data_IF_943490469051
#
_entry.id   IF_943490469051
#
_cell.length_a   1.000
_cell.length_b   1.000
_cell.length_c   1.000
_cell.angle_alpha   90.00
_cell.angle_beta   90.00
_cell.angle_gamma   90.00
#
_symmetry.space_group_name_H-M   'P 1'
#
loop_
_entity.id
_entity.type
_entity.pdbx_description
1 polymer ?
#
# COMPACT_ATOMS: atom_id res chain seq x y z
N UNK A 1 -9.67 -34.06 41.22
CA UNK A 1 -10.31 -34.84 40.58
C UNK A 1 -12.01 -33.54 40.38
N UNK A 2 -12.35 -32.87 40.95
CA UNK A 2 -13.21 -32.14 40.54
C UNK A 2 -13.04 -31.02 40.04
N UNK A 3 -12.12 -30.35 39.40
CA UNK A 3 -11.49 -29.40 38.34
C UNK A 3 -12.17 -29.74 37.00
N UNK A 4 -11.77 -30.95 37.05
CA UNK A 4 -12.01 -31.50 36.24
C UNK A 4 -13.53 -32.06 35.11
N UNK A 5 -14.55 -32.64 36.38
CA UNK A 5 -15.75 -32.42 36.32
C UNK A 5 -16.91 -31.39 36.05
N UNK A 6 -16.25 -30.31 36.47
CA UNK A 6 -16.93 -28.43 36.26
C UNK A 6 -15.84 -28.32 34.95
N UNK A 7 -15.23 -28.89 34.58
CA UNK A 7 -14.94 -28.35 32.97
C UNK A 7 -15.83 -29.00 31.93
N UNK A 8 -16.05 -30.05 32.34
CA UNK A 8 -17.14 -31.07 31.30
C UNK A 8 -18.63 -30.70 31.02
N UNK A 9 -18.76 -29.96 32.66
CA UNK A 9 -20.32 -29.71 32.44
C UNK A 9 -20.86 -28.12 32.17
N UNK A 10 -19.51 -27.56 32.19
CA UNK A 10 -19.18 -25.95 31.23
C UNK A 10 -19.36 -26.31 29.94
N UNK A 11 -18.56 -27.67 29.26
CA UNK A 11 -18.64 -26.96 27.87
C UNK A 11 -20.37 -28.13 27.32
N UNK A 12 -20.78 -28.30 27.61
CA UNK A 12 -21.65 -29.38 27.52
C UNK A 12 -23.34 -28.30 27.70
N UNK A 13 -23.45 -27.65 28.61
CA UNK A 13 -24.18 -26.25 28.68
C UNK A 13 -24.12 -25.11 27.78
N UNK A 14 -22.52 -24.88 26.77
CA UNK A 14 -22.54 -23.39 26.19
C UNK A 14 -22.94 -23.97 24.73
N UNK A 15 -23.20 -25.28 23.95
CA UNK A 15 -23.17 -25.72 22.72
C UNK A 15 -24.49 -25.44 22.22
N UNK A 16 -25.57 -24.77 22.47
CA UNK A 16 -26.52 -24.38 21.79
C UNK A 16 -27.24 -23.19 21.00
N UNK A 17 -26.21 -22.98 21.52
CA UNK A 17 -26.33 -20.65 21.19
C UNK A 17 -26.11 -20.33 19.95
N UNK A 18 -24.97 -21.25 19.38
CA UNK A 18 -24.54 -21.01 17.95
C UNK A 18 -25.43 -21.30 16.53
N UNK A 19 -26.97 -21.61 16.68
CA UNK A 19 -27.86 -21.71 15.85
C UNK A 19 -28.62 -21.05 15.42
N UNK A 20 -28.80 -19.96 15.41
CA UNK A 20 -29.70 -18.83 15.08
C UNK A 20 -29.36 -17.37 14.98
N UNK A 21 -28.89 -17.07 14.12
CA UNK A 21 -28.89 -15.76 12.75
C UNK A 21 -28.33 -16.05 11.47
N UNK A 22 -29.48 -16.73 10.98
CA UNK A 22 -29.51 -17.00 9.05
C UNK A 22 -30.90 -16.37 9.07
N UNK A 23 -31.43 -14.96 9.00
CA UNK A 23 -32.37 -14.53 8.19
C UNK A 23 -32.32 -13.53 7.42
N UNK A 24 -32.24 -12.98 6.14
CA UNK A 24 -33.35 -12.32 5.76
C UNK A 24 -32.63 -10.65 6.08
N UNK A 25 -32.01 -9.70 5.02
CA UNK A 25 -32.32 -8.51 4.82
C UNK A 25 -32.92 -8.60 3.22
N UNK A 26 -34.03 -8.07 2.90
CA UNK A 26 -34.68 -7.99 1.78
C UNK A 26 -34.21 -6.65 1.12
N UNK A 27 -34.13 -6.39 -0.22
CA UNK A 27 -34.17 -5.17 -0.81
C UNK A 27 -33.52 -3.86 -0.86
N UNK A 28 -32.31 -3.40 -0.63
CA UNK A 28 -32.01 -2.30 -1.39
C UNK A 28 -31.53 -2.19 -2.78
N UNK A 29 -32.81 -1.58 -3.80
CA UNK A 29 -32.95 -1.45 -5.19
C UNK A 29 -32.02 -0.26 -5.08
N UNK A 30 -31.59 -0.30 -6.81
CA UNK A 30 -30.98 -0.02 -7.37
C UNK A 30 -31.74 1.71 -7.55
N UNK A 31 -30.62 2.44 -6.50
CA UNK A 31 -30.85 4.31 -6.58
C UNK A 31 -29.65 4.42 -7.60
N UNK A 32 -29.98 4.07 -9.39
CA UNK A 32 -29.15 4.93 -9.94
C UNK A 32 -29.05 6.45 -9.76
N UNK A 33 -27.56 6.69 -9.09
CA UNK A 33 -27.22 7.98 -8.96
C UNK A 33 -27.44 8.92 -10.33
N UNK A 34 -27.68 9.59 -10.82
CA UNK A 34 -27.55 10.78 -11.89
C UNK A 34 -26.14 11.48 -11.92
N UNK A 35 -25.83 11.15 -13.07
CA UNK A 35 -24.37 11.53 -12.63
C UNK A 35 -24.29 13.28 -12.21
N UNK A 36 -23.49 13.34 -11.25
CA UNK A 36 -22.89 14.85 -10.92
C UNK A 36 -21.91 15.16 -11.55
N UNK A 37 -22.02 16.11 -12.64
CA UNK A 37 -20.75 16.97 -13.41
C UNK A 37 -20.03 17.21 -12.54
N UNK A 38 -18.66 15.97 -12.38
CA UNK A 38 -17.62 16.66 -11.74
C UNK A 38 -16.82 17.31 -12.58
N UNK A 39 -16.24 18.80 -11.66
CA UNK A 39 -16.08 20.25 -12.26
C UNK A 39 -14.14 19.84 -12.96
N UNK A 40 -13.44 18.46 -12.33
CA UNK A 40 -12.28 18.47 -13.13
C UNK A 40 -12.35 18.10 -14.39
N UNK A 41 -13.13 18.65 -15.10
CA UNK A 41 -12.65 18.03 -16.98
C UNK A 41 -10.88 18.57 -17.11
N UNK A 42 -10.48 17.78 -17.01
CA UNK A 42 -8.77 18.03 -17.78
C UNK A 42 -8.68 18.13 -18.99
N UNK A 43 -8.78 19.27 -19.66
CA UNK A 43 -8.07 19.76 -21.23
C UNK A 43 -7.82 18.37 -21.73
N UNK A 44 -7.89 18.33 -22.90
CA UNK A 44 -7.35 17.44 -23.71
C UNK A 44 -5.43 17.33 -23.40
N UNK A 45 -5.03 16.21 -23.07
CA UNK A 45 -3.70 16.09 -22.63
C UNK A 45 -3.27 15.73 -23.62
N UNK A 46 -2.80 16.82 -24.65
CA UNK A 46 -1.73 16.51 -26.07
C UNK A 46 -0.31 15.56 -25.93
N UNK A 47 -0.75 14.13 -26.17
CA UNK A 47 0.44 13.26 -25.76
C UNK A 47 1.42 13.38 -26.67
N UNK A 48 2.24 14.65 -26.57
CA UNK A 48 3.51 14.71 -27.96
C UNK A 48 3.81 13.21 -27.84
N UNK A 49 3.85 12.35 -28.80
CA UNK A 49 4.75 11.42 -28.80
C UNK A 49 6.09 11.62 -29.53
N UNK A 50 7.80 11.84 -28.12
CA UNK A 50 8.53 12.03 -29.11
C UNK A 50 9.21 11.07 -29.99
N UNK A 51 9.13 11.66 -31.53
CA UNK A 51 9.86 10.68 -32.23
C UNK A 51 11.21 9.92 -32.18
N UNK A 52 10.97 8.59 -32.17
CA UNK A 52 12.15 7.66 -32.03
C UNK A 52 12.81 7.51 -33.28
N UNK A 53 14.02 7.99 -34.09
CA UNK A 53 14.57 7.62 -35.39
C UNK A 53 13.95 6.04 -35.65
N UNK A 54 13.55 5.79 -36.61
CA UNK A 54 13.25 4.45 -37.16
C UNK A 54 14.64 3.85 -37.70
N UNK A 55 15.16 2.30 -37.24
CA UNK A 55 16.67 1.92 -37.27
C UNK A 55 15.77 1.35 -38.63
N UNK A 56 16.96 1.05 -39.52
CA UNK A 56 16.25 0.35 -40.95
C UNK A 56 16.49 -1.24 -40.42
N UNK A 57 15.00 -1.90 -40.71
CA UNK A 57 15.24 -3.45 -40.79
C UNK A 57 16.11 -4.17 -41.89
N UNK A 58 16.56 -4.68 -40.92
CA UNK A 58 18.05 -5.92 -41.35
C UNK A 58 17.06 -7.23 -41.44
N UNK A 59 16.19 -8.00 -42.65
CA UNK A 59 15.43 -9.27 -42.89
C UNK A 59 17.34 -10.28 -42.88
N UNK A 60 16.85 -11.17 -42.42
CA UNK A 60 17.66 -12.92 -42.87
C UNK A 60 17.32 -13.55 -42.07
N UNK A 61 16.40 -14.19 -42.67
CA UNK A 61 16.41 -16.29 -42.90
C UNK A 61 16.92 -16.88 -41.63
N UNK A 62 15.46 -17.99 -41.66
CA UNK A 62 16.03 -18.91 -40.77
C UNK A 62 16.72 -19.51 -40.79
N UNK A 63 16.77 -20.48 -39.56
CA UNK A 63 17.76 -21.08 -39.19
C UNK A 63 17.20 -22.71 -38.73
N UNK A 64 17.32 -24.10 -39.01
CA UNK A 64 16.91 -24.90 -38.32
C UNK A 64 17.12 -25.82 -36.83
N UNK A 65 16.47 -26.69 -35.98
CA UNK A 65 17.07 -27.04 -34.72
C UNK A 65 17.91 -27.89 -34.95
N UNK A 66 19.16 -28.21 -34.02
CA UNK A 66 19.65 -29.13 -33.93
C UNK A 66 20.45 -29.26 -32.36
N UNK A 67 20.22 -30.17 -31.58
CA UNK A 67 21.10 -30.61 -30.84
C UNK A 67 22.45 -29.74 -29.92
N UNK A 68 22.19 -30.86 -28.34
CA UNK A 68 22.61 -30.49 -27.18
C UNK A 68 24.68 -30.86 -27.14
N UNK A 69 25.40 -30.43 -26.67
CA UNK A 69 26.29 -30.53 -25.54
C UNK A 69 27.27 -29.44 -24.95
N UNK A 70 27.31 -29.49 -23.50
CA UNK A 70 28.01 -28.89 -22.68
C UNK A 70 29.36 -28.47 -22.88
N UNK A 71 30.03 -27.25 -22.81
CA UNK A 71 30.79 -27.14 -22.13
C UNK A 71 31.37 -25.57 -21.34
N UNK A 72 31.87 -26.10 -20.25
CA UNK A 72 32.79 -25.26 -19.15
C UNK A 72 33.31 -24.03 -19.81
N UNK A 73 32.76 -22.34 -19.80
CA UNK A 73 34.15 -21.92 -19.71
C UNK A 73 33.94 -20.16 -18.26
N UNK A 74 34.71 -19.73 -17.69
CA UNK A 74 34.17 -18.78 -16.58
C UNK A 74 34.27 -17.77 -16.83
N UNK A 75 33.23 -17.18 -15.86
CA UNK A 75 33.06 -15.90 -16.03
C UNK A 75 34.16 -14.48 -16.45
N UNK A 76 33.41 -13.62 -17.63
CA UNK A 76 34.30 -12.30 -17.90
C UNK A 76 33.35 -11.62 -16.95
N UNK A 77 34.12 -10.94 -16.51
CA UNK A 77 33.34 -9.45 -15.38
C UNK A 77 32.80 -9.08 -16.20
N UNK A 78 31.73 -8.22 -15.61
CA UNK A 78 30.69 -6.88 -16.76
C UNK A 78 31.86 -5.57 -16.64
N UNK A 79 32.41 -5.00 -17.76
CA UNK A 79 33.31 -3.89 -17.41
C UNK A 79 32.01 -3.01 -17.51
N UNK A 80 32.82 -2.10 -16.58
CA UNK A 80 31.74 -1.21 -15.63
C UNK A 80 32.34 0.04 -16.82
N UNK A 81 31.75 0.62 -18.16
CA UNK A 81 31.86 1.67 -18.47
C UNK A 81 31.57 2.89 -17.39
N UNK A 82 32.36 3.87 -17.24
CA UNK A 82 32.68 5.01 -16.45
C UNK A 82 31.10 6.17 -17.11
N UNK A 83 29.99 5.68 -16.77
CA UNK A 83 28.95 7.02 -16.97
C UNK A 83 29.23 8.16 -16.24
N UNK A 84 29.33 8.93 -17.53
CA UNK A 84 29.52 10.66 -17.34
C UNK A 84 28.47 10.78 -16.48
N UNK A 85 28.78 11.78 -15.69
CA UNK A 85 27.96 11.88 -14.23
C UNK A 85 27.41 12.89 -15.13
N UNK A 86 26.08 13.22 -14.41
CA UNK A 86 24.98 14.40 -14.98
C UNK A 86 25.89 15.63 -14.23
N UNK A 87 25.82 16.70 -15.05
CA UNK A 87 25.94 17.65 -14.66
C UNK A 87 25.15 18.28 -13.76
N UNK A 88 25.49 18.65 -12.35
CA UNK A 88 24.69 19.26 -11.38
C UNK A 88 24.08 20.17 -11.71
N UNK A 89 22.90 20.50 -11.58
CA UNK A 89 22.24 22.39 -11.72
C UNK A 89 22.91 23.22 -11.30
N UNK A 90 23.28 23.94 -11.63
CA UNK A 90 23.65 25.30 -10.52
C UNK A 90 22.52 25.97 -10.02
N UNK A 91 22.60 26.23 -8.60
CA UNK A 91 21.66 26.95 -7.47
C UNK A 91 21.54 28.37 -8.45
N UNK A 92 20.68 28.78 -9.52
CA UNK A 92 20.48 30.16 -9.70
C UNK A 92 19.68 30.55 -8.61
N UNK A 93 20.97 31.15 -7.99
CA UNK A 93 20.21 32.19 -6.96
C UNK A 93 19.14 33.21 -7.17
N UNK A 94 18.07 33.08 -7.43
CA UNK A 94 16.85 34.14 -7.61
C UNK A 94 17.08 34.58 -6.42
N UNK A 95 17.20 36.17 -6.73
CA UNK A 95 17.60 37.58 -5.69
C UNK A 95 15.59 38.03 -6.02
N UNK A 96 15.03 37.85 -4.88
CA UNK A 96 13.64 37.69 -4.81
C UNK A 96 13.91 39.72 -4.25
N UNK A 97 13.43 40.16 -5.34
CA UNK A 97 13.01 41.96 -4.75
C UNK A 97 11.84 41.93 -3.61
N UNK A 98 12.08 42.72 -2.67
CA UNK A 98 11.39 43.09 -1.93
C UNK A 98 10.10 43.30 -1.95
N UNK A 99 8.97 42.79 -1.79
CA UNK A 99 7.56 42.68 -2.01
C UNK A 99 6.68 43.36 -0.74
N UNK A 100 6.85 45.11 -1.57
CA UNK A 100 6.24 45.96 -0.56
C UNK A 100 5.15 45.32 0.18
N UNK A 101 5.16 45.58 1.40
CA UNK A 101 3.80 44.89 2.01
C UNK A 101 2.35 45.01 1.79
N UNK A 102 1.35 44.00 1.42
CA UNK A 102 0.21 44.04 1.40
C UNK A 102 -0.22 43.95 2.73
N UNK A 103 -1.03 44.45 3.33
CA UNK A 103 -1.54 44.49 5.04
C UNK A 103 -2.62 43.22 4.55
N UNK A 104 -1.54 42.15 5.69
CA UNK A 104 -2.40 41.20 5.47
C UNK A 104 -3.60 41.47 7.09
N UNK A 105 -4.70 41.17 6.39
CA UNK A 105 -6.31 41.33 7.16
C UNK A 105 -6.00 39.92 7.66
N UNK A 106 -5.94 40.12 9.43
CA UNK A 106 -5.62 38.91 10.31
C UNK A 106 -7.26 38.03 10.29
N UNK A 107 -6.92 37.00 9.34
CA UNK A 107 -8.13 36.01 9.31
C UNK A 107 -8.14 35.32 10.51
N UNK A 108 -8.89 35.24 11.08
CA UNK A 108 -9.30 34.51 11.99
C UNK A 108 -8.46 33.36 11.99
N UNK A 109 -7.97 32.41 13.14
CA UNK A 109 -7.43 31.10 13.24
C UNK A 109 -8.47 30.46 13.25
N UNK A 110 -8.27 29.35 11.70
CA UNK A 110 -8.97 28.29 10.54
C UNK A 110 -9.33 27.17 12.06
N UNK A 111 -10.58 27.48 12.85
CA UNK A 111 -11.30 26.25 13.82
C UNK A 111 -10.55 24.95 13.42
N UNK A 112 -9.69 24.55 14.15
CA UNK A 112 -9.10 23.28 13.74
C UNK A 112 -10.08 22.36 14.48
N UNK A 113 -10.81 21.44 13.88
CA UNK A 113 -11.99 20.42 14.21
C UNK A 113 -10.79 19.31 15.21
N UNK A 114 -11.23 19.71 16.36
CA UNK A 114 -10.97 18.75 17.23
C UNK A 114 -11.10 17.82 17.42
N UNK A 115 -10.50 16.61 17.13
CA UNK A 115 -10.95 15.25 16.83
C UNK A 115 -11.27 14.17 18.47
N UNK A 116 -12.35 14.00 18.47
CA UNK A 116 -12.39 13.73 19.91
C UNK A 116 -11.58 12.78 20.65
N UNK A 117 -10.89 13.37 21.63
CA UNK A 117 -9.48 11.82 22.39
C UNK A 117 -10.39 10.88 22.97
N UNK A 118 -10.89 9.78 22.57
CA UNK A 118 -11.37 8.91 22.72
C UNK A 118 -10.40 7.62 23.90
N UNK A 119 -10.86 6.87 24.87
CA UNK A 119 -10.27 5.68 25.25
C UNK A 119 -9.10 5.26 24.35
N UNK A 120 -9.28 4.71 23.03
CA UNK A 120 -9.16 3.90 22.23
C UNK A 120 -7.81 5.01 21.37
N UNK A 121 -7.68 6.13 21.32
CA UNK A 121 -6.83 7.34 20.82
C UNK A 121 -5.72 7.41 21.85
N UNK A 122 -5.99 7.36 22.93
CA UNK A 122 -5.33 7.84 24.05
C UNK A 122 -4.24 6.14 23.90
N UNK A 123 -4.86 4.85 24.08
CA UNK A 123 -4.15 3.54 24.29
C UNK A 123 -2.90 3.51 22.66
N UNK A 124 -3.57 4.25 21.80
CA UNK A 124 -3.13 4.11 20.45
C UNK A 124 -1.81 5.28 20.85
N UNK A 125 -1.98 6.07 21.02
CA UNK A 125 -0.92 6.99 21.12
C UNK A 125 0.15 6.15 22.57
N UNK A 126 -0.46 6.06 23.86
CA UNK A 126 0.56 4.95 24.51
C UNK A 126 1.32 4.13 23.93
N UNK A 127 0.83 3.30 23.49
CA UNK A 127 1.52 2.35 22.40
C UNK A 127 2.75 2.97 21.08
N UNK A 128 2.61 4.34 21.02
CA UNK A 128 3.33 4.74 19.62
C UNK A 128 3.23 5.24 18.89
N UNK A 129 1.63 4.10 18.62
CA UNK A 129 0.41 4.71 17.16
C UNK A 129 -0.03 6.04 17.51
N UNK A 130 -0.12 6.19 15.96
CA UNK A 130 -1.35 7.43 14.94
C UNK A 130 -2.71 6.88 15.34
N UNK A 131 -3.08 7.72 15.90
CA UNK A 131 -5.11 7.47 15.76
C UNK A 131 -4.96 8.59 14.06
N UNK A 132 -5.69 7.75 13.26
CA UNK A 132 -5.85 8.15 12.18
C UNK A 132 -7.06 7.45 11.25
N UNK A 133 -7.99 7.94 10.39
CA UNK A 133 -8.81 7.97 10.19
C UNK A 133 -8.79 6.86 8.83
N UNK A 134 -9.80 5.52 8.49
CA UNK A 134 -9.45 4.39 7.86
C UNK A 134 -10.34 4.90 6.97
N UNK A 135 -9.50 5.02 5.24
CA UNK A 135 -9.98 5.22 4.37
C UNK A 135 -10.74 6.56 4.04
N UNK A 136 -12.15 6.46 3.36
CA UNK A 136 -12.66 7.70 3.33
C UNK A 136 -14.57 7.72 4.55
N UNK A 137 -14.22 6.58 5.15
CA UNK A 137 -15.20 6.31 5.85
C UNK A 137 -15.06 7.09 7.30
N UNK A 138 -16.08 7.01 8.79
CA UNK A 138 -15.62 7.49 9.73
C UNK A 138 -15.34 7.51 10.98
N UNK A 139 -14.65 5.84 10.51
CA UNK A 139 -13.89 4.80 11.23
C UNK A 139 -12.49 5.76 11.56
N UNK A 140 -11.94 4.83 12.79
CA UNK A 140 -10.55 4.90 12.86
C UNK A 140 -10.14 4.31 13.40
N UNK A 141 -8.54 3.66 12.92
CA UNK A 141 -7.80 2.96 13.57
C UNK A 141 -6.17 3.64 14.14
N UNK A 142 -5.52 2.75 14.52
CA UNK A 142 -4.17 2.72 15.44
C UNK A 142 -2.95 2.04 14.48
N UNK A 143 -2.77 3.37 13.82
CA UNK A 143 -1.69 3.11 13.09
C UNK A 143 -0.37 3.18 13.68
N UNK A 144 0.76 1.72 13.60
CA UNK A 144 1.92 1.69 13.52
C UNK A 144 2.90 1.34 12.76
N UNK A 145 4.07 1.80 12.80
CA UNK A 145 5.01 1.19 12.10
C UNK A 145 5.78 0.13 12.29
N UNK A 146 6.25 -0.36 11.26
CA UNK A 146 6.62 -2.13 12.17
C UNK A 146 8.25 -1.44 11.90
N UNK A 147 8.53 -2.66 12.72
CA UNK A 147 10.55 -2.47 13.20
C UNK A 147 11.39 -3.05 12.02
N UNK A 148 10.84 -3.87 11.15
CA UNK A 148 11.35 -4.26 9.92
C UNK A 148 10.43 -3.77 8.73
N UNK A 149 9.93 -3.00 8.55
CA UNK A 149 9.40 -2.10 7.39
C UNK A 149 10.64 -2.30 6.59
N UNK A 150 10.49 -2.71 5.27
CA UNK A 150 11.08 -2.36 4.00
C UNK A 150 12.62 -3.93 4.06
N UNK A 151 12.58 -4.31 5.41
CA UNK A 151 13.40 -5.38 5.08
C UNK A 151 13.25 -6.68 4.26
N UNK A 152 13.59 -7.27 3.51
CA UNK A 152 12.99 -8.53 2.43
C UNK A 152 12.30 -9.92 3.10
N UNK A 153 11.77 -10.35 2.24
CA UNK A 153 10.98 -11.36 3.23
C UNK A 153 11.07 -12.55 2.05
N UNK A 154 10.28 -13.72 2.38
CA UNK A 154 9.85 -15.03 1.65
C UNK A 154 8.67 -15.32 2.08
N UNK A 155 8.06 -15.49 3.25
CA UNK A 155 6.34 -15.71 3.89
C UNK A 155 6.35 -14.70 4.82
N UNK A 156 4.76 -14.47 5.19
CA UNK A 156 4.31 -13.79 6.49
C UNK A 156 5.21 -14.08 7.32
N UNK A 157 5.79 -15.03 8.21
CA UNK A 157 6.13 -15.16 9.33
C UNK A 157 7.78 -14.53 9.68
N UNK A 158 8.34 -14.49 8.36
CA UNK A 158 9.51 -13.72 7.99
C UNK A 158 9.49 -11.97 8.73
N UNK A 159 8.34 -11.51 8.73
CA UNK A 159 7.72 -10.40 9.36
C UNK A 159 6.94 -10.14 10.78
N UNK A 160 7.08 -8.99 10.88
CA UNK A 160 6.36 -8.39 12.59
C UNK A 160 4.55 -8.96 12.13
N UNK A 161 4.36 -8.64 10.82
CA UNK A 161 3.32 -8.27 10.12
C UNK A 161 2.84 -9.26 8.76
N UNK A 162 2.89 -8.19 7.89
CA UNK A 162 3.06 -8.89 6.73
C UNK A 162 3.85 -8.89 5.55
N UNK A 163 4.08 -10.10 4.92
CA UNK A 163 5.16 -10.17 3.66
C UNK A 163 4.81 -9.60 1.70
N UNK A 164 4.83 -8.29 1.50
CA UNK A 164 4.17 -7.85 0.23
C UNK A 164 4.45 -8.95 -0.41
N UNK A 165 3.68 -9.46 -1.45
CA UNK A 165 3.93 -10.53 -2.44
C UNK A 165 4.60 -9.45 -3.58
N UNK A 166 4.21 -8.23 -3.98
CA UNK A 166 5.46 -7.31 -5.38
C UNK A 166 6.13 -6.97 -4.65
N UNK A 167 6.68 -6.57 -3.34
CA UNK A 167 7.80 -5.86 -3.55
C UNK A 167 9.13 -7.27 -2.72
N UNK A 168 8.77 -8.02 -2.33
CA UNK A 168 9.27 -9.32 -1.26
C UNK A 168 9.52 -8.22 0.14
N UNK A 169 8.80 -7.20 0.56
CA UNK A 169 9.11 -6.88 1.32
C UNK A 169 8.15 -6.76 2.99
N UNK A 170 8.56 -6.47 3.63
CA UNK A 170 8.00 -6.51 5.14
C UNK A 170 7.09 -5.15 5.16
N UNK A 171 5.67 -5.13 5.55
CA UNK A 171 4.65 -4.35 5.17
C UNK A 171 5.40 -2.75 6.42
N UNK A 172 5.43 -1.66 6.01
CA UNK A 172 6.02 -0.62 7.01
C UNK A 172 4.83 0.35 8.13
N UNK A 173 3.81 -0.30 7.77
CA UNK A 173 2.67 -0.13 9.04
C UNK A 173 1.27 -1.04 9.22
N UNK A 174 1.12 -1.19 10.05
CA UNK A 174 0.00 -1.52 10.67
C UNK A 174 -1.29 -1.72 11.15
N UNK A 175 -2.66 -1.76 11.32
CA UNK A 175 -2.68 -2.35 9.61
C UNK A 175 -2.39 -2.00 8.76
N UNK A 176 -2.49 -2.55 7.89
CA UNK A 176 -2.48 -2.40 6.74
C UNK A 176 -4.11 -2.51 5.74
N UNK A 177 -3.85 -0.64 6.00
CA UNK A 177 -5.89 -0.86 5.33
C UNK A 177 -5.83 -1.23 3.70
N UNK A 178 -7.27 -1.36 3.47
CA UNK A 178 -7.39 -1.95 2.16
C UNK A 178 -6.80 -3.31 1.43
N UNK A 179 -7.09 -3.45 0.05
CA UNK A 179 -6.63 -4.74 -0.32
C UNK A 179 -5.08 -4.88 -1.14
N UNK A 180 -4.49 -5.67 -0.16
CA UNK A 180 -3.03 -5.74 -0.28
C UNK A 180 -2.46 -7.43 -0.60
N UNK A 181 -2.02 -7.96 -1.96
CA UNK A 181 -1.58 -8.78 -1.98
C UNK A 181 -0.46 -9.07 -1.12
N UNK A 182 -0.16 -10.15 -0.58
CA UNK A 182 0.23 -10.22 0.51
C UNK A 182 0.89 -12.41 0.18
N UNK A 183 2.06 -12.64 0.80
CA UNK A 183 2.66 -13.47 1.30
C UNK A 183 2.12 -14.44 2.52
N UNK A 184 1.15 -15.49 2.47
CA UNK A 184 0.84 -16.31 3.70
C UNK A 184 2.14 -16.99 4.11
N UNK A 185 1.97 -17.76 5.25
CA UNK A 185 3.25 -18.49 6.26
C UNK A 185 3.49 -19.39 5.49
N UNK A 186 2.72 -19.99 4.43
CA UNK A 186 3.40 -21.22 3.84
C UNK A 186 3.98 -20.42 2.15
N UNK A 187 3.78 -19.06 1.92
CA UNK A 187 4.84 -18.18 0.88
C UNK A 187 3.75 -18.46 -0.32
N UNK A 188 2.48 -18.47 -0.36
CA UNK A 188 0.94 -18.46 -1.16
C UNK A 188 0.61 -17.17 -0.87
N UNK A 189 1.00 -16.85 -2.17
CA UNK A 189 0.42 -15.05 -2.56
C UNK A 189 -1.38 -15.58 -2.27
N UNK A 190 -1.89 -14.47 -1.34
CA UNK A 190 -3.22 -14.21 -1.46
C UNK A 190 -3.56 -12.11 -0.91
N UNK A 191 -4.69 -11.76 -1.52
CA UNK A 191 -5.17 -10.76 -1.13
C UNK A 191 -5.63 -10.38 0.17
N UNK A 192 -5.32 -9.64 0.97
CA UNK A 192 -5.55 -9.44 2.41
C UNK A 192 -6.12 -8.18 2.04
N UNK A 193 -7.48 -8.01 2.33
CA UNK A 193 -8.34 -6.83 2.77
C UNK A 193 -8.63 -6.81 4.08
N UNK A 194 -8.58 -5.25 4.54
CA UNK A 194 -8.44 -4.49 5.85
C UNK A 194 -9.64 -3.89 5.49
N UNK A 195 -10.75 -3.14 6.56
CA UNK A 195 -11.18 -1.59 6.16
C UNK A 195 -11.29 -1.45 7.63
#
# INVERSE_FOLDING_TARGET
MMRKRLLTLLLCLGLPILAGCQLALPGRADRAAAPVANPITVGAVQVTSLDAPALPAAQTAGVPPAARSPATAPAAAPQTTPQPAPAAPTPRAQTAAPQAGVPQAASAPPEVPSIPITPQALECKSTGGVWGRVGDTVAFSCFRQTRDAGKSCRRQTDCETECLARSRTCAPITPMIGCNPVLQADGREVTLCID
#
